data_IF_723250559474
#
_entry.id   IF_723250559474
#
_cell.length_a   1.000
_cell.length_b   1.000
_cell.length_c   1.000
_cell.angle_alpha   90.00
_cell.angle_beta   90.00
_cell.angle_gamma   90.00
#
_symmetry.space_group_name_H-M   'P 1'
#
loop_
_entity.id
_entity.type
_entity.pdbx_description
1 polymer ?
#
# COMPACT_ATOMS: atom_id res chain seq x y z
N UNK A 1 24.91 -3.75 0.39
CA UNK A 1 24.18 -4.48 -0.44
C UNK A 1 24.18 -4.19 -2.15
N UNK A 2 24.91 -2.89 -2.48
CA UNK A 2 25.25 -3.15 -4.04
C UNK A 2 24.10 -3.78 -5.18
N UNK A 3 22.68 -3.83 -4.54
CA UNK A 3 21.19 -4.11 -5.42
C UNK A 3 21.21 -2.99 -6.41
N UNK A 4 21.11 -2.79 -7.66
CA UNK A 4 20.60 -1.63 -8.08
C UNK A 4 18.87 -1.26 -7.83
N UNK A 5 18.23 -0.86 -6.75
CA UNK A 5 17.10 -0.93 -6.36
C UNK A 5 17.19 1.00 -6.50
N UNK A 6 16.04 1.07 -7.31
CA UNK A 6 15.66 2.50 -7.45
C UNK A 6 14.11 2.66 -6.56
N UNK A 7 13.90 3.91 -5.98
CA UNK A 7 13.04 4.05 -4.76
C UNK A 7 11.40 3.42 -5.57
N UNK A 8 11.00 3.58 -6.81
CA UNK A 8 10.01 3.10 -7.66
C UNK A 8 10.14 1.36 -7.71
N UNK A 9 11.23 1.10 -7.09
CA UNK A 9 11.19 -0.81 -6.91
C UNK A 9 10.28 -0.69 -5.40
N UNK A 10 10.58 0.00 -4.51
CA UNK A 10 10.21 -0.86 -3.07
C UNK A 10 8.42 -0.31 -3.18
N UNK A 11 8.00 0.59 -4.23
CA UNK A 11 6.32 1.02 -4.40
C UNK A 11 5.73 0.05 -5.16
N UNK A 12 6.52 -0.58 -5.94
CA UNK A 12 5.73 -1.62 -6.72
C UNK A 12 5.65 -3.36 -6.12
N UNK A 13 6.82 -3.59 -5.53
CA UNK A 13 7.18 -4.23 -4.88
C UNK A 13 5.77 -4.59 -3.58
N UNK A 14 5.51 -3.51 -2.63
CA UNK A 14 4.39 -3.09 -2.45
C UNK A 14 3.11 -3.51 -2.84
N UNK A 15 2.61 -2.89 -3.87
CA UNK A 15 1.71 -2.68 -4.45
C UNK A 15 1.02 -3.89 -5.13
N UNK A 16 2.62 -4.97 -5.51
CA UNK A 16 2.53 -6.57 -6.07
C UNK A 16 1.87 -7.57 -4.72
N UNK A 17 2.74 -7.32 -3.98
CA UNK A 17 2.40 -7.98 -2.56
C UNK A 17 1.09 -7.52 -2.21
N UNK A 18 0.49 -6.70 -1.97
CA UNK A 18 -0.63 -6.19 -2.06
C UNK A 18 -2.09 -6.74 -2.56
N UNK A 19 -1.80 -6.35 -3.25
CA UNK A 19 -2.63 -7.40 -4.77
C UNK A 19 -3.08 -8.96 -4.95
N UNK A 20 -1.20 -9.54 -4.55
CA UNK A 20 -1.69 -10.96 -4.29
C UNK A 20 -1.66 -11.63 -3.14
N UNK A 21 -1.77 -10.87 -2.18
CA UNK A 21 -1.16 -11.69 -0.44
C UNK A 21 -2.70 -10.99 0.20
N UNK A 22 -3.37 -10.15 0.15
CA UNK A 22 -4.04 -9.22 0.88
C UNK A 22 -5.49 -9.30 0.20
N UNK A 23 -6.36 -9.26 0.99
CA UNK A 23 -7.75 -8.88 0.52
C UNK A 23 -8.20 -7.36 0.59
N UNK A 24 -7.19 -6.46 1.18
CA UNK A 24 -6.89 -4.77 1.01
C UNK A 24 -7.89 -4.13 -0.19
N UNK A 25 -9.00 -3.59 0.05
CA UNK A 25 -9.39 -3.07 -0.87
C UNK A 25 -8.28 -1.76 -1.72
N UNK A 26 -8.47 -1.64 -3.20
CA UNK A 26 -8.02 -0.82 -3.78
C UNK A 26 -7.31 0.65 -3.46
N UNK A 27 -8.66 0.99 -3.11
CA UNK A 27 -8.51 2.24 -2.41
C UNK A 27 -7.63 2.77 -1.47
N UNK A 28 -6.91 1.60 -0.27
CA UNK A 28 -6.10 1.26 0.96
C UNK A 28 -5.07 1.15 0.38
N UNK A 29 -4.57 0.52 -0.73
CA UNK A 29 -3.31 0.19 -1.06
C UNK A 29 -2.62 1.40 -1.77
N UNK A 30 -3.96 2.09 -2.73
CA UNK A 30 -3.14 3.58 -3.61
C UNK A 30 -2.77 4.69 -2.11
N UNK A 31 -3.71 4.75 -1.22
CA UNK A 31 -3.73 5.70 -0.03
C UNK A 31 -2.20 5.59 0.77
N UNK A 32 -1.91 4.45 0.75
CA UNK A 32 -0.65 3.32 1.66
C UNK A 32 0.49 4.32 1.05
N UNK A 33 0.40 4.33 -0.54
CA UNK A 33 1.13 4.63 -0.99
C UNK A 33 1.18 6.10 -1.54
N UNK A 34 0.12 6.95 -0.77
CA UNK A 34 -0.23 8.26 -1.15
C UNK A 34 0.21 9.09 -2.29
N UNK A 35 -0.53 7.82 -2.40
CA UNK A 35 -1.34 8.64 -4.64
C UNK A 35 -2.55 9.32 -4.24
N UNK A 36 -2.59 10.21 -5.23
CA UNK A 36 -3.69 11.40 -5.06
C UNK A 36 -5.01 10.58 -5.70
N UNK A 37 -6.02 10.31 -5.33
CA UNK A 37 -7.41 10.21 -6.13
C UNK A 37 -7.62 11.56 -7.31
N UNK A 38 -7.39 10.65 -8.91
CA UNK A 38 -7.12 11.39 -9.74
C UNK A 38 -8.95 11.99 -10.26
N UNK A 39 -9.84 11.51 -10.20
CA UNK A 39 -10.91 11.73 -9.59
C UNK A 39 -11.87 12.83 -9.15
N UNK A 40 -11.95 13.98 -9.18
CA UNK A 40 -12.17 14.76 -8.34
C UNK A 40 -13.58 14.96 -7.86
N UNK A 41 -14.38 14.35 -8.42
CA UNK A 41 -15.70 13.95 -7.54
C UNK A 41 -15.74 12.94 -6.38
N UNK A 42 -15.05 11.75 -6.77
CA UNK A 42 -14.36 10.80 -6.15
C UNK A 42 -13.58 11.05 -4.61
N UNK A 43 -12.84 12.20 -5.35
CA UNK A 43 -11.57 12.96 -3.77
C UNK A 43 -12.63 13.90 -2.88
N UNK A 44 -13.57 14.13 -4.00
CA UNK A 44 -14.81 15.30 -2.63
C UNK A 44 -15.34 14.17 -1.74
N UNK A 45 -16.21 13.39 -2.23
CA UNK A 45 -16.69 12.31 -1.31
C UNK A 45 -15.67 11.59 -0.37
N UNK A 46 -14.31 11.43 -0.85
CA UNK A 46 -13.44 10.81 -0.05
C UNK A 46 -13.13 11.64 1.52
N UNK A 47 -13.78 11.64 2.22
CA UNK A 47 -14.00 11.95 3.39
C UNK A 47 -12.47 11.44 4.38
N UNK A 48 -12.35 10.23 4.30
CA UNK A 48 -11.22 9.37 5.21
C UNK A 48 -10.35 9.06 4.21
N UNK A 49 -8.69 9.42 4.81
CA UNK A 49 -7.74 9.17 4.77
C UNK A 49 -7.96 7.57 4.89
N UNK A 50 -8.42 6.68 5.24
CA UNK A 50 -8.42 5.23 5.77
C UNK A 50 -7.10 4.87 6.79
N UNK A 51 -7.04 5.96 7.49
CA UNK A 51 -5.78 5.35 8.29
C UNK A 51 -5.69 4.31 8.86
N UNK A 52 -7.03 3.36 9.67
CA UNK A 52 -7.01 2.71 10.42
C UNK A 52 -6.59 1.24 9.19
N UNK A 53 -7.44 1.53 8.45
CA UNK A 53 -6.89 0.26 7.33
C UNK A 53 -5.73 0.28 6.80
N UNK A 54 -5.14 1.45 6.85
CA UNK A 54 -3.51 1.31 5.92
C UNK A 54 -2.71 0.66 6.99
N UNK A 55 -2.90 0.86 8.16
CA UNK A 55 -2.51 1.03 9.54
C UNK A 55 -1.76 -0.67 9.42
N UNK A 56 -3.13 -1.43 9.64
CA UNK A 56 -3.29 -2.98 9.54
C UNK A 56 -2.56 -3.48 8.17
N UNK A 57 -2.67 -2.88 7.01
CA UNK A 57 -1.94 -3.51 5.76
C UNK A 57 -0.53 -3.22 5.93
N UNK A 58 -0.17 -2.04 6.71
CA UNK A 58 1.68 -1.57 6.62
C UNK A 58 2.26 -2.84 7.64
N UNK A 59 1.08 -3.07 8.88
CA UNK A 59 1.80 -4.43 9.72
C UNK A 59 1.90 -5.41 9.30
N UNK A 60 1.23 -5.77 8.42
CA UNK A 60 0.92 -7.33 7.47
C UNK A 60 2.35 -7.40 6.67
N UNK A 61 2.46 -5.81 5.91
CA UNK A 61 3.62 -5.66 5.28
C UNK A 61 5.01 -5.89 5.98
N UNK A 62 4.88 -5.22 6.99
CA UNK A 62 6.21 -5.73 7.76
C UNK A 62 6.15 -7.03 8.66
N UNK A 63 5.04 -7.51 8.69
CA UNK A 63 5.36 -8.95 9.37
C UNK A 63 6.14 -9.79 8.17
N UNK A 64 5.42 -9.80 6.75
CA UNK A 64 6.26 -10.32 5.52
C UNK A 64 7.57 -9.82 5.48
N UNK A 65 7.78 -8.43 5.21
CA UNK A 65 9.33 -8.38 5.05
C UNK A 65 10.21 -8.62 6.21
N UNK A 66 9.87 -8.91 7.75
CA UNK A 66 10.56 -9.97 8.70
C UNK A 66 11.05 -11.08 8.44
N UNK A 67 9.52 -11.75 7.50
CA UNK A 67 10.14 -13.49 6.92
C UNK A 67 9.09 -14.11 8.52
N UNK A 68 7.96 -13.64 8.72
CA UNK A 68 7.34 -14.07 10.01
C UNK A 68 5.66 -14.19 9.03
N UNK A 69 5.63 -13.61 8.19
CA UNK A 69 4.30 -14.40 7.30
C UNK A 69 4.97 -15.91 6.70
N UNK A 70 4.12 -16.75 6.86
CA UNK A 70 3.58 -18.00 6.41
C UNK A 70 2.90 -18.05 4.77
#
# INVERSE_FOLDING_TARGET
LGIGAVPHGFRSSFRDWAAERTDAPHAVMEAALAHAVRDKAEAAYARSDLFERRRVLMEQWAEYLAGHGA
#
